data_IF_304525987533
#
_entry.id   IF_304525987533
#
_cell.length_a   1.000
_cell.length_b   1.000
_cell.length_c   1.000
_cell.angle_alpha   90.00
_cell.angle_beta   90.00
_cell.angle_gamma   90.00
#
_symmetry.space_group_name_H-M   'P 1'
#
loop_
_entity.id
_entity.type
_entity.pdbx_description
1 polymer ?
#
# COMPACT_ATOMS: atom_id res chain seq x y z
N UNK A 1 -62.84 -12.95 20.97
CA UNK A 1 -62.33 -14.09 20.99
C UNK A 1 -61.97 -15.50 20.42
N UNK A 2 -60.77 -15.57 20.20
CA UNK A 2 -59.63 -16.15 19.32
C UNK A 2 -58.28 -16.53 19.92
N UNK A 3 -57.84 -17.98 20.42
CA UNK A 3 -56.34 -18.03 20.61
C UNK A 3 -55.33 -17.93 19.74
N UNK A 4 -54.21 -17.44 20.23
CA UNK A 4 -53.26 -18.48 19.23
C UNK A 4 -51.63 -17.83 20.34
N UNK A 5 -51.24 -18.88 20.99
CA UNK A 5 -50.17 -18.98 21.65
C UNK A 5 -49.37 -20.12 21.03
N UNK A 6 -47.74 -20.42 21.49
CA UNK A 6 -47.32 -21.63 21.05
C UNK A 6 -47.31 -21.91 19.66
N UNK A 7 -45.69 -21.98 19.28
CA UNK A 7 -44.36 -22.91 18.97
C UNK A 7 -43.58 -21.96 18.72
N UNK A 8 -42.47 -22.44 19.87
CA UNK A 8 -40.84 -22.12 19.73
C UNK A 8 -40.28 -22.68 20.74
N UNK A 9 -40.30 -23.99 19.97
CA UNK A 9 -39.23 -25.20 20.70
C UNK A 9 -39.33 -26.04 20.03
N UNK A 10 -38.69 -26.31 18.82
CA UNK A 10 -37.96 -27.51 18.09
C UNK A 10 -37.25 -27.08 17.32
N UNK A 11 -35.60 -26.88 17.60
CA UNK A 11 -34.10 -27.21 17.24
C UNK A 11 -33.10 -27.04 17.35
N UNK A 12 -32.62 -28.19 18.11
CA UNK A 12 -31.92 -27.78 19.49
C UNK A 12 -32.20 -29.63 19.92
N UNK A 13 -31.51 -30.47 18.97
CA UNK A 13 -30.80 -31.81 19.04
C UNK A 13 -30.90 -32.69 17.91
N UNK A 14 -29.57 -32.59 16.96
CA UNK A 14 -29.01 -33.63 16.10
C UNK A 14 -27.78 -33.07 16.13
N UNK A 15 -27.08 -33.70 16.81
CA UNK A 15 -25.59 -33.94 16.57
C UNK A 15 -24.81 -34.52 17.92
N UNK A 16 -24.97 -35.56 18.40
CA UNK A 16 -24.58 -36.29 19.23
C UNK A 16 -24.87 -37.93 19.36
N UNK A 17 -24.12 -38.83 18.42
CA UNK A 17 -24.34 -40.03 17.99
C UNK A 17 -23.90 -40.49 16.75
N UNK A 18 -22.69 -41.20 17.13
CA UNK A 18 -21.96 -42.35 16.16
C UNK A 18 -20.17 -41.73 16.48
N UNK A 19 -19.63 -42.82 17.07
CA UNK A 19 -18.50 -43.47 17.34
C UNK A 19 -18.53 -44.27 18.50
N UNK A 20 -18.65 -45.24 18.21
CA UNK A 20 -17.75 -46.90 18.10
C UNK A 20 -18.43 -47.78 17.17
N UNK A 21 -17.64 -48.72 16.84
CA UNK A 21 -17.56 -49.99 15.67
C UNK A 21 -17.09 -49.49 14.46
N UNK A 22 -16.00 -50.93 13.82
CA UNK A 22 -15.10 -51.95 13.95
C UNK A 22 -13.58 -51.81 13.81
N UNK A 23 -12.88 -52.57 14.52
CA UNK A 23 -11.54 -52.79 13.62
C UNK A 23 -11.67 -53.87 12.84
N UNK A 24 -10.51 -54.13 12.36
CA UNK A 24 -10.36 -55.85 11.51
C UNK A 24 -10.55 -55.22 9.93
N UNK A 25 -9.69 -55.22 8.99
CA UNK A 25 -9.04 -56.43 8.05
C UNK A 25 -7.82 -55.80 7.31
N UNK A 26 -7.05 -57.05 6.66
CA UNK A 26 -5.83 -57.06 6.38
C UNK A 26 -5.41 -55.69 5.27
N UNK A 27 -4.15 -55.46 5.76
CA UNK A 27 -3.13 -54.60 4.84
C UNK A 27 -2.17 -55.49 4.20
N UNK A 28 -2.37 -55.88 3.22
CA UNK A 28 -0.93 -56.55 1.94
C UNK A 28 0.26 -55.49 2.47
N UNK A 29 1.38 -56.03 2.47
CA UNK A 29 2.40 -55.67 2.12
C UNK A 29 2.74 -55.67 0.89
N UNK A 30 2.48 -55.13 -0.03
CA UNK A 30 3.17 -54.97 -1.07
C UNK A 30 5.01 -53.77 -1.53
N UNK A 31 5.73 -54.44 -1.90
CA UNK A 31 6.99 -54.07 -1.89
C UNK A 31 6.63 -52.67 -2.46
N UNK A 32 7.20 -51.33 -1.69
CA UNK A 32 7.34 -50.45 -1.86
C UNK A 32 8.31 -49.73 -2.39
N UNK A 33 8.26 -50.39 -4.01
CA UNK A 33 9.09 -49.85 -5.10
C UNK A 33 9.75 -47.86 -4.99
N UNK A 34 10.32 -47.34 -4.16
CA UNK A 34 11.12 -46.40 -3.93
C UNK A 34 11.95 -45.97 -5.41
N UNK A 35 10.50 -45.89 -6.66
CA UNK A 35 11.25 -44.68 -7.49
C UNK A 35 12.08 -44.08 -7.29
N UNK A 36 13.25 -43.92 -7.09
CA UNK A 36 14.63 -43.01 -7.06
C UNK A 36 13.88 -42.15 -7.91
N UNK A 37 12.74 -40.69 -7.26
CA UNK A 37 12.27 -39.48 -8.96
C UNK A 37 13.90 -38.69 -8.21
N UNK A 38 14.87 -39.20 -10.12
CA UNK A 38 16.08 -37.97 -9.64
C UNK A 38 15.17 -36.48 -9.63
N UNK A 39 15.89 -35.87 -8.28
CA UNK A 39 15.63 -34.38 -8.27
C UNK A 39 16.49 -33.82 -9.25
N UNK A 40 15.72 -33.53 -10.35
CA UNK A 40 16.46 -32.78 -11.23
C UNK A 40 16.64 -31.43 -10.73
N UNK A 41 18.69 -30.82 -10.55
CA UNK A 41 18.27 -29.12 -9.76
C UNK A 41 18.02 -29.12 -10.88
N UNK A 42 16.76 -28.10 -10.51
CA UNK A 42 16.33 -26.91 -11.51
C UNK A 42 16.94 -25.88 -11.45
N UNK A 43 18.10 -25.44 -11.82
CA UNK A 43 18.66 -24.34 -11.62
C UNK A 43 18.02 -23.05 -11.71
N UNK A 44 17.98 -22.13 -10.33
CA UNK A 44 16.93 -21.25 -10.08
C UNK A 44 16.76 -19.94 -11.71
N UNK A 45 16.23 -19.46 -12.24
CA UNK A 45 16.25 -18.66 -12.79
C UNK A 45 16.74 -17.49 -12.70
N UNK A 46 17.38 -16.50 -12.97
CA UNK A 46 18.12 -15.40 -12.57
C UNK A 46 16.75 -14.27 -12.34
N UNK A 47 16.52 -14.13 -11.64
CA UNK A 47 14.93 -13.08 -11.51
C UNK A 47 15.39 -11.48 -11.76
N UNK A 48 14.44 -11.58 -12.60
CA UNK A 48 14.37 -10.00 -13.09
C UNK A 48 14.86 -8.88 -12.07
N UNK A 49 15.48 -7.72 -12.63
CA UNK A 49 15.75 -6.61 -11.87
C UNK A 49 14.30 -6.06 -11.44
N UNK A 50 13.66 -5.85 -12.07
CA UNK A 50 11.91 -5.53 -12.07
C UNK A 50 11.23 -5.74 -13.10
N UNK A 51 10.11 -6.34 -13.07
CA UNK A 51 8.75 -6.67 -13.71
C UNK A 51 7.45 -6.69 -13.18
N UNK A 52 6.77 -6.22 -14.31
CA UNK A 52 5.18 -6.16 -13.59
C UNK A 52 4.98 -7.51 -14.01
N UNK A 53 4.00 -8.56 -12.39
CA UNK A 53 3.09 -9.22 -12.50
C UNK A 53 1.79 -9.18 -11.94
N UNK A 54 1.10 -10.51 -12.40
CA UNK A 54 0.12 -10.13 -11.78
C UNK A 54 -0.60 -11.09 -10.74
N UNK A 55 -0.90 -10.80 -9.43
CA UNK A 55 -1.49 -11.54 -7.97
C UNK A 55 -2.83 -12.05 -8.88
N UNK A 56 -3.88 -12.96 -7.82
CA UNK A 56 -5.06 -13.37 -8.30
C UNK A 56 -5.62 -12.91 -8.59
N UNK A 57 -5.51 -11.04 -8.02
CA UNK A 57 -6.46 -9.99 -7.95
C UNK A 57 -5.67 -8.36 -7.96
N UNK A 58 -5.03 -8.38 -8.72
CA UNK A 58 -3.89 -7.40 -8.51
C UNK A 58 -3.10 -7.40 -9.52
N UNK A 59 -2.86 -6.19 -10.13
CA UNK A 59 -1.11 -5.77 -10.89
C UNK A 59 -0.22 -5.28 -10.20
N UNK A 60 1.04 -5.73 -9.78
CA UNK A 60 2.10 -5.51 -8.91
C UNK A 60 3.57 -4.86 -9.58
N UNK A 61 3.85 -4.00 -9.01
CA UNK A 61 5.82 -4.07 -9.35
C UNK A 61 6.78 -5.05 -8.82
N UNK A 62 7.22 -6.23 -9.03
CA UNK A 62 8.07 -6.93 -8.55
C UNK A 62 9.64 -7.32 -9.04
N UNK A 63 10.28 -7.70 -8.52
CA UNK A 63 12.32 -8.12 -8.74
C UNK A 63 12.90 -7.32 -7.43
N UNK A 64 13.98 -8.11 -8.14
CA UNK A 64 15.51 -8.18 -7.23
C UNK A 64 15.43 -6.27 -6.62
N UNK A 65 14.95 -5.07 -7.33
CA UNK A 65 14.94 -4.29 -6.97
C UNK A 65 13.60 -3.70 -5.96
N UNK A 66 12.74 -4.31 -5.86
CA UNK A 66 11.45 -4.13 -4.83
C UNK A 66 11.92 -5.35 -3.46
N UNK A 67 12.34 -5.98 -3.89
CA UNK A 67 13.09 -7.06 -2.71
C UNK A 67 13.83 -6.46 -1.84
N UNK A 68 15.23 -6.17 -2.18
CA UNK A 68 16.33 -4.72 -1.59
C UNK A 68 15.26 -3.85 -0.81
N UNK A 69 14.56 -2.96 -1.78
CA UNK A 69 14.22 -1.80 -0.99
C UNK A 69 13.17 -2.57 0.99
N UNK A 70 12.48 -3.92 0.30
CA UNK A 70 11.53 -4.67 1.19
C UNK A 70 12.55 -5.32 2.16
N UNK A 71 13.90 -5.78 2.21
CA UNK A 71 15.40 -6.00 3.27
C UNK A 71 15.54 -4.78 3.87
N UNK A 72 15.18 -3.96 3.71
CA UNK A 72 15.73 -2.72 4.24
C UNK A 72 15.22 -2.76 5.63
N UNK A 73 14.88 -3.69 6.70
CA UNK A 73 13.96 -4.03 7.89
C UNK A 73 14.25 -3.18 9.24
N UNK A 74 15.48 -2.77 9.20
CA UNK A 74 16.16 -2.18 10.32
C UNK A 74 15.11 -1.73 11.14
N UNK A 75 15.13 -1.86 12.99
CA UNK A 75 15.19 -1.62 13.62
C UNK A 75 12.67 -2.28 14.23
N UNK A 76 12.84 -3.28 12.47
CA UNK A 76 11.66 -4.16 13.19
C UNK A 76 12.25 -5.61 13.30
N UNK A 77 10.62 -5.53 14.22
CA UNK A 77 10.72 -6.99 14.77
C UNK A 77 10.47 -8.24 14.47
N UNK A 78 11.37 -9.13 13.82
CA UNK A 78 11.35 -10.44 13.51
C UNK A 78 9.84 -11.15 13.20
N UNK A 79 9.45 -10.94 14.58
CA UNK A 79 7.55 -11.27 14.14
C UNK A 79 6.69 -10.55 13.66
N UNK A 80 6.82 -9.04 13.30
CA UNK A 80 5.97 -8.62 12.24
C UNK A 80 6.61 -8.52 10.86
N UNK A 81 7.57 -9.31 10.77
CA UNK A 81 8.06 -9.49 9.60
C UNK A 81 7.40 -10.49 9.02
N UNK A 82 6.86 -11.76 9.98
CA UNK A 82 7.02 -13.31 9.72
C UNK A 82 5.70 -13.16 9.54
N UNK A 83 4.47 -12.52 10.80
CA UNK A 83 3.25 -12.27 10.22
C UNK A 83 2.93 -11.47 8.43
N UNK A 84 3.87 -10.72 7.80
CA UNK A 84 3.93 -10.50 6.98
C UNK A 84 4.00 -11.69 6.11
N UNK A 85 5.35 -12.38 5.78
CA UNK A 85 5.76 -13.56 4.98
C UNK A 85 3.91 -14.46 5.42
N UNK A 86 3.69 -14.95 6.11
CA UNK A 86 2.55 -15.78 6.26
C UNK A 86 1.68 -15.32 5.62
N UNK A 87 1.19 -13.97 5.98
CA UNK A 87 0.10 -13.17 4.99
C UNK A 87 0.36 -13.64 3.25
N UNK A 88 1.54 -13.31 2.94
CA UNK A 88 1.71 -13.47 1.64
C UNK A 88 2.09 -14.77 0.60
N UNK A 89 2.81 -15.76 2.02
CA UNK A 89 3.33 -17.21 1.67
C UNK A 89 4.63 -17.15 0.63
N UNK A 90 5.06 -15.92 0.89
CA UNK A 90 6.81 -15.93 0.61
C UNK A 90 7.44 -14.57 0.99
N UNK A 91 8.62 -14.26 0.55
CA UNK A 91 9.59 -13.36 1.68
C UNK A 91 9.82 -12.19 0.17
N UNK A 92 9.29 -12.32 -0.67
CA UNK A 92 9.20 -11.56 -2.00
C UNK A 92 8.26 -10.47 -1.39
N UNK A 93 8.68 -9.45 -2.12
CA UNK A 93 8.28 -8.09 -1.90
C UNK A 93 7.34 -7.65 -3.01
N UNK A 94 6.40 -6.24 -2.73
CA UNK A 94 5.33 -5.85 -4.17
C UNK A 94 5.42 -4.38 -3.76
N UNK A 95 4.61 -4.17 -5.19
CA UNK A 95 4.11 -2.65 -4.72
C UNK A 95 2.72 -2.84 -6.09
N UNK A 96 2.00 -2.68 -4.87
CA UNK A 96 0.71 -2.67 -5.84
C UNK A 96 0.30 -1.15 -6.43
N UNK A 97 0.09 -1.89 -7.50
CA UNK A 97 0.03 -0.79 -8.43
C UNK A 97 -1.48 -0.83 -9.10
N UNK A 98 -2.12 -1.92 -9.36
CA UNK A 98 -3.95 -1.86 -9.20
C UNK A 98 -4.48 -2.94 -8.68
N UNK A 99 -5.12 -2.00 -7.28
CA UNK A 99 -5.58 -3.04 -6.79
C UNK A 99 -6.84 -3.79 -6.95
N UNK A 100 -7.40 -4.67 -6.35
CA UNK A 100 -8.61 -5.80 -6.73
C UNK A 100 -10.00 -4.91 -7.25
N UNK A 101 -9.83 -3.54 -6.39
CA UNK A 101 -11.30 -2.99 -6.60
C UNK A 101 -11.69 -2.53 -7.90
N UNK A 102 -10.15 -1.57 -8.38
CA UNK A 102 -9.93 -1.05 -9.20
C UNK A 102 -9.32 -1.97 -10.67
N UNK A 103 -9.55 -3.06 -10.99
CA UNK A 103 -9.02 -3.90 -11.66
C UNK A 103 -10.43 -3.77 -13.17
N UNK A 104 -11.28 -3.71 -12.15
CA UNK A 104 -12.48 -3.10 -13.63
C UNK A 104 -12.49 -1.78 -14.34
N UNK A 105 -12.17 -0.76 -13.56
CA UNK A 105 -12.14 0.28 -14.07
C UNK A 105 -11.05 0.72 -15.01
N UNK A 106 -10.02 -0.22 -14.30
CA UNK A 106 -8.33 -0.11 -15.12
C UNK A 106 -8.61 -1.43 -16.88
N UNK A 107 -9.46 -2.32 -16.85
CA UNK A 107 -9.94 -2.69 -17.74
C UNK A 107 -10.47 -2.40 -18.53
N UNK A 108 -11.87 -1.53 -18.13
CA UNK A 108 -12.67 -0.94 -19.16
C UNK A 108 -11.79 0.43 -19.37
N UNK A 109 -10.97 1.12 -19.23
CA UNK A 109 -10.10 1.78 -19.56
C UNK A 109 -8.89 1.53 -20.73
N UNK A 110 -8.80 0.63 -20.53
CA UNK A 110 -7.53 -0.55 -21.38
C UNK A 110 -8.63 -1.41 -22.59
N UNK A 111 -10.05 -1.09 -22.80
CA UNK A 111 -11.00 -1.37 -23.58
C UNK A 111 -10.74 -3.20 -23.97
N UNK A 112 -10.52 -3.61 -22.29
CA UNK A 112 -10.45 -5.01 -22.10
C UNK A 112 -11.62 -5.51 -21.77
N UNK A 113 -12.15 -6.67 -21.99
CA UNK A 113 -13.61 -7.27 -21.70
C UNK A 113 -12.98 -8.24 -20.03
N UNK A 114 -13.84 -7.28 -19.07
CA UNK A 114 -13.76 -8.35 -17.90
C UNK A 114 -13.78 -9.31 -18.09
N UNK A 115 -13.40 -10.40 -17.56
CA UNK A 115 -13.38 -11.37 -17.86
C UNK A 115 -14.37 -12.84 -16.96
N UNK A 116 -15.01 -13.64 -17.01
CA UNK A 116 -16.04 -14.23 -16.02
C UNK A 116 -14.59 -15.29 -15.43
N UNK A 117 -14.57 -16.15 -14.15
CA UNK A 117 -13.82 -16.26 -13.61
C UNK A 117 -12.22 -17.20 -14.40
N UNK A 118 -12.74 -17.98 -15.02
CA UNK A 118 -11.06 -18.70 -15.61
C UNK A 118 -10.63 -18.28 -16.85
N UNK A 119 -11.27 -17.17 -17.10
CA UNK A 119 -10.20 -16.61 -18.20
C UNK A 119 -9.41 -14.50 -17.56
N UNK A 120 -9.48 -15.14 -16.20
CA UNK A 120 -9.15 -13.66 -15.70
C UNK A 120 -7.45 -13.58 -15.74
N UNK A 121 -6.85 -14.46 -15.37
CA UNK A 121 -5.37 -14.40 -15.63
C UNK A 121 -4.70 -13.83 -16.98
N UNK A 122 -5.38 -14.69 -18.03
CA UNK A 122 -5.42 -13.80 -19.37
C UNK A 122 -5.68 -12.40 -19.49
N UNK A 123 -6.51 -12.19 -19.13
CA UNK A 123 -6.93 -10.90 -19.23
C UNK A 123 -6.54 -9.71 -18.30
N UNK A 124 -5.70 -9.92 -17.03
CA UNK A 124 -4.69 -9.49 -16.48
C UNK A 124 -3.25 -9.14 -17.33
N UNK A 125 -2.66 -10.21 -17.77
CA UNK A 125 -1.54 -10.53 -18.85
C UNK A 125 -1.73 -9.76 -19.66
N UNK A 126 -2.99 -9.57 -20.64
CA UNK A 126 -3.43 -8.08 -21.84
C UNK A 126 -4.05 -7.06 -20.92
N UNK A 127 -3.89 -7.03 -20.09
CA UNK A 127 -3.63 -5.64 -19.09
C UNK A 127 -2.15 -4.92 -18.71
N UNK A 128 -0.85 -5.94 -18.54
CA UNK A 128 0.14 -5.80 -18.14
C UNK A 128 0.90 -5.56 -19.76
N UNK A 129 0.53 -5.95 -20.67
CA UNK A 129 0.81 -5.76 -21.85
C UNK A 129 0.35 -4.49 -22.39
N UNK A 130 -0.44 -4.51 -22.22
CA UNK A 130 -1.30 -2.90 -22.63
C UNK A 130 -0.56 -1.44 -21.93
N UNK A 131 -0.21 -1.94 -20.81
CA UNK A 131 0.97 -0.64 -20.13
C UNK A 131 2.38 -0.92 -20.41
N UNK A 132 2.63 -2.20 -20.83
CA UNK A 132 4.08 -2.37 -21.39
C UNK A 132 4.15 -1.23 -22.64
N UNK A 133 3.29 -1.69 -23.89
CA UNK A 133 2.92 -1.03 -24.92
C UNK A 133 3.02 0.57 -24.81
N UNK A 134 3.01 1.22 -23.45
CA UNK A 134 2.87 2.83 -23.29
C UNK A 134 3.90 3.00 -22.56
N UNK A 135 4.13 2.27 -21.81
CA UNK A 135 5.29 2.97 -21.11
C UNK A 135 6.51 2.36 -21.17
N UNK A 136 6.38 1.70 -22.29
CA UNK A 136 7.60 0.75 -22.26
C UNK A 136 8.08 -0.94 -21.34
N UNK A 137 8.67 -1.57 -21.35
CA UNK A 137 9.27 -2.92 -20.98
C UNK A 137 9.85 -2.30 -19.73
N UNK A 138 9.60 -2.91 -18.36
CA UNK A 138 10.43 -2.71 -16.94
C UNK A 138 11.36 -2.44 -16.74
N UNK A 139 12.32 -4.15 -17.50
CA UNK A 139 13.44 -3.69 -17.45
C UNK A 139 14.19 -2.86 -18.52
N UNK A 140 13.60 -2.40 -19.32
CA UNK A 140 14.26 -0.99 -20.09
C UNK A 140 13.99 0.50 -19.77
N UNK A 141 13.11 0.42 -18.87
CA UNK A 141 13.03 1.58 -18.11
C UNK A 141 14.26 2.39 -17.30
N UNK A 142 13.78 3.76 -17.55
CA UNK A 142 15.86 4.17 -16.80
C UNK A 142 14.98 3.97 -14.96
N UNK A 143 16.39 4.53 -14.71
CA UNK A 143 16.22 4.59 -13.05
C UNK A 143 15.51 5.37 -12.32
N UNK A 144 15.65 6.62 -13.45
CA UNK A 144 14.38 7.81 -12.98
C UNK A 144 13.23 7.61 -13.22
N UNK A 145 12.99 6.53 -13.35
CA UNK A 145 11.41 5.91 -13.92
C UNK A 145 11.05 5.02 -12.99
N UNK A 146 12.12 4.43 -12.16
CA UNK A 146 11.97 3.35 -10.82
C UNK A 146 11.25 4.19 -9.67
N UNK A 147 11.14 3.61 -8.90
CA UNK A 147 10.43 3.73 -7.67
C UNK A 147 11.15 4.08 -6.35
N UNK A 148 11.16 5.67 -6.14
CA UNK A 148 12.71 6.12 -5.23
C UNK A 148 11.97 5.71 -4.10
N UNK A 149 13.00 5.07 -3.19
CA UNK A 149 12.29 4.98 -1.28
C UNK A 149 12.96 5.84 -0.91
N UNK A 150 11.30 6.44 0.36
CA UNK A 150 11.34 7.64 0.70
C UNK A 150 11.94 7.42 2.29
N UNK A 151 12.15 6.34 2.55
CA UNK A 151 12.33 5.73 4.02
C UNK A 151 11.25 4.93 4.60
N UNK A 152 11.28 4.85 6.14
CA UNK A 152 10.82 3.77 7.04
C UNK A 152 9.55 4.61 7.47
N UNK A 153 8.02 3.91 7.32
CA UNK A 153 6.70 4.55 7.90
C UNK A 153 6.63 3.72 8.59
N UNK A 154 5.28 4.05 9.71
CA UNK A 154 4.57 3.63 10.31
C UNK A 154 3.24 4.11 10.48
N UNK A 155 1.76 3.34 10.58
CA UNK A 155 0.85 3.70 11.00
C UNK A 155 0.26 2.76 12.22
N UNK A 156 -0.51 3.06 13.18
CA UNK A 156 -1.23 2.49 13.86
C UNK A 156 -2.92 2.61 13.98
N UNK A 157 -3.92 1.58 14.08
CA UNK A 157 -5.34 1.86 14.03
C UNK A 157 -5.58 1.28 15.52
N UNK A 158 -6.35 1.92 16.29
CA UNK A 158 -7.07 1.39 17.33
C UNK A 158 -8.29 0.84 16.41
N UNK A 159 -8.55 -0.65 16.49
CA UNK A 159 -9.88 -1.28 16.71
C UNK A 159 -10.94 -2.00 17.87
N UNK A 160 -11.97 -1.38 17.95
CA UNK A 160 -12.67 -2.34 18.84
C UNK A 160 -13.48 -3.87 18.85
N UNK A 161 -12.58 -4.25 18.84
CA UNK A 161 -13.29 -5.89 18.72
C UNK A 161 -13.58 -6.80 20.28
N UNK A 162 -14.96 -6.65 20.23
CA UNK A 162 -15.45 -7.65 21.41
C UNK A 162 -15.19 -6.81 22.70
N UNK A 163 -15.62 -5.70 22.99
CA UNK A 163 -14.92 -5.11 23.85
C UNK A 163 -13.44 -4.89 24.30
N UNK A 164 -12.40 -5.27 23.61
CA UNK A 164 -11.28 -5.31 23.88
C UNK A 164 -10.20 -4.07 22.68
N UNK A 165 -9.81 -3.06 22.93
CA UNK A 165 -9.00 -1.98 22.14
C UNK A 165 -7.65 -2.57 21.99
N UNK A 166 -7.91 -3.32 20.80
CA UNK A 166 -6.60 -3.38 20.00
C UNK A 166 -5.73 -2.64 18.80
N UNK A 167 -4.61 -2.48 19.15
CA UNK A 167 -4.10 -1.47 18.16
C UNK A 167 -3.22 -2.35 17.11
N UNK A 168 -3.67 -2.10 16.06
CA UNK A 168 -2.69 -2.96 14.90
C UNK A 168 -1.87 -1.47 14.34
N UNK A 169 -0.71 -1.99 13.96
CA UNK A 169 0.71 -1.44 13.50
C UNK A 169 1.05 -1.78 12.30
N UNK A 170 1.14 -1.37 11.33
CA UNK A 170 1.76 -1.68 9.90
C UNK A 170 3.19 -0.61 10.05
N UNK A 171 4.10 -1.51 9.76
CA UNK A 171 5.28 -0.82 8.85
C UNK A 171 5.90 -1.05 7.40
N UNK A 172 5.92 0.20 6.85
CA UNK A 172 6.31 0.05 5.37
C UNK A 172 7.47 0.61 4.72
N UNK A 173 8.26 0.94 3.37
CA UNK A 173 8.34 1.59 2.71
C UNK A 173 7.80 2.42 1.86
N UNK A 174 7.83 3.71 2.08
CA UNK A 174 7.21 4.93 1.40
C UNK A 174 7.58 5.05 -0.17
N UNK A 175 7.76 5.07 -0.98
CA UNK A 175 7.56 5.02 -2.43
C UNK A 175 7.44 6.30 -3.28
N UNK A 176 8.29 7.38 -3.88
CA UNK A 176 7.75 8.16 -4.89
C UNK A 176 8.03 7.76 -6.01
N UNK A 177 7.14 7.18 -6.86
CA UNK A 177 7.36 6.39 -8.32
C UNK A 177 6.30 7.29 -9.04
N UNK A 178 6.82 8.35 -9.97
CA UNK A 178 6.06 9.23 -11.32
C UNK A 178 5.32 8.48 -12.08
N UNK A 179 6.54 7.25 -12.61
CA UNK A 179 5.64 6.65 -13.31
C UNK A 179 4.87 5.79 -12.98
N UNK A 180 4.50 5.46 -12.19
CA UNK A 180 3.70 4.56 -11.48
C UNK A 180 2.39 5.63 -11.31
N UNK A 181 2.29 6.44 -10.94
CA UNK A 181 0.96 7.66 -11.04
C UNK A 181 1.14 8.19 -12.44
N UNK A 182 1.63 7.91 -13.49
CA UNK A 182 1.33 7.88 -15.08
C UNK A 182 0.90 6.67 -15.58
N UNK A 183 0.84 5.55 -15.07
CA UNK A 183 0.94 4.38 -15.26
C UNK A 183 -0.92 4.49 -14.77
N UNK A 184 -1.15 4.84 -13.65
CA UNK A 184 -2.74 4.82 -12.86
C UNK A 184 -3.33 5.81 -13.82
N UNK A 185 -3.16 7.25 -14.21
CA UNK A 185 -3.39 8.04 -14.83
C UNK A 185 -3.82 7.72 -15.75
N UNK A 186 -3.00 6.93 -17.44
CA UNK A 186 -3.16 6.34 -18.06
C UNK A 186 -4.76 5.37 -18.42
N UNK A 187 -4.69 4.63 -16.76
CA UNK A 187 -5.95 3.78 -16.47
C UNK A 187 -7.40 4.62 -16.22
N UNK A 188 -7.22 5.86 -15.80
CA UNK A 188 -8.25 6.35 -15.41
C UNK A 188 -8.47 5.99 -13.80
N UNK A 189 -7.28 5.86 -13.33
CA UNK A 189 -7.41 5.64 -11.64
C UNK A 189 -6.90 6.81 -10.96
N UNK A 190 -7.27 6.74 -9.77
CA UNK A 190 -7.22 8.43 -8.78
C UNK A 190 -5.44 7.45 -8.54
N UNK A 191 -5.33 8.70 -7.87
CA UNK A 191 -3.40 8.98 -7.56
C UNK A 191 -3.10 7.89 -6.36
N UNK A 192 -2.51 6.65 -6.19
CA UNK A 192 -2.11 6.21 -4.70
C UNK A 192 -0.45 6.34 -4.32
N UNK A 193 -0.81 6.33 -2.87
CA UNK A 193 0.29 5.93 -2.53
C UNK A 193 1.03 4.63 -2.31
N UNK A 194 1.99 4.80 -3.33
CA UNK A 194 2.89 3.63 -3.04
C UNK A 194 3.75 2.94 -1.89
N UNK A 195 3.82 2.25 -1.66
CA UNK A 195 4.78 1.50 -0.94
C UNK A 195 5.38 0.18 -0.48
N UNK A 196 6.32 -0.63 -0.14
CA UNK A 196 6.01 -1.97 0.51
C UNK A 196 6.25 -2.30 1.87
N UNK A 197 5.16 -3.02 1.86
CA UNK A 197 4.99 -3.51 3.51
C UNK A 197 5.93 -4.11 4.03
N UNK A 198 6.47 -3.99 4.78
CA UNK A 198 7.36 -4.73 5.83
C UNK A 198 7.05 -5.69 6.83
N UNK A 199 6.49 -5.57 7.62
CA UNK A 199 5.55 -5.97 8.70
C UNK A 199 4.44 -5.26 9.29
N UNK A 200 3.69 -6.24 9.94
CA UNK A 200 2.77 -5.62 10.67
C UNK A 200 2.31 -6.53 12.09
N UNK A 201 1.32 -5.76 12.77
CA UNK A 201 0.68 -6.82 14.15
C UNK A 201 -0.34 -6.24 14.98
N UNK A 202 -1.46 -6.58 15.20
CA UNK A 202 -1.42 -8.28 14.53
C UNK A 202 -2.10 -8.31 13.09
N UNK A 203 -2.72 -7.80 12.54
CA UNK A 203 -3.29 -7.64 11.67
C UNK A 203 -2.78 -6.48 10.34
N UNK A 204 -2.82 -6.27 9.13
CA UNK A 204 -2.37 -5.54 8.08
C UNK A 204 -3.46 -4.36 8.59
N UNK A 205 -3.12 -3.10 8.19
CA UNK A 205 -3.25 -1.87 8.40
C UNK A 205 -3.95 -1.20 7.53
N UNK A 206 -5.60 -1.15 6.52
CA UNK A 206 -6.18 -0.76 5.82
C UNK A 206 -6.84 0.52 6.15
N UNK A 207 -7.43 1.01 4.72
CA UNK A 207 -8.15 2.27 4.10
C UNK A 207 -7.68 3.48 5.05
N UNK A 208 -6.39 3.66 5.77
CA UNK A 208 -5.99 4.71 6.07
C UNK A 208 -4.67 5.41 5.40
N UNK A 209 -4.15 6.61 5.68
CA UNK A 209 -3.22 7.25 4.76
C UNK A 209 -2.17 6.71 5.12
N UNK A 210 -1.09 5.89 4.00
CA UNK A 210 0.21 5.60 3.77
C UNK A 210 0.96 6.25 3.12
N UNK A 211 0.74 7.61 3.12
CA UNK A 211 1.67 8.25 2.47
C UNK A 211 3.07 9.25 2.96
N UNK A 212 3.63 9.69 2.33
CA UNK A 212 5.35 10.19 2.85
C UNK A 212 4.60 11.17 4.00
N UNK A 213 3.31 11.67 3.96
CA UNK A 213 3.65 12.46 5.96
C UNK A 213 3.65 11.31 7.40
N UNK A 214 4.07 10.15 6.75
CA UNK A 214 4.20 8.94 7.42
C UNK A 214 5.30 8.66 8.06
N UNK A 215 6.25 9.10 7.05
CA UNK A 215 7.86 8.80 7.69
C UNK A 215 8.02 9.15 8.73
N UNK A 216 8.96 8.01 9.56
CA UNK A 216 9.96 8.25 10.39
C UNK A 216 10.63 9.80 10.72
N UNK A 217 11.25 9.90 10.11
CA UNK A 217 12.27 11.02 9.80
C UNK A 217 11.04 12.43 10.33
N UNK A 218 9.93 12.26 10.11
CA UNK A 218 9.04 13.72 9.95
C UNK A 218 8.11 13.51 11.36
N UNK A 219 7.95 12.46 11.51
CA UNK A 219 7.49 12.07 12.78
C UNK A 219 7.65 12.41 14.56
N UNK A 220 9.28 11.72 14.31
CA UNK A 220 9.68 11.65 15.66
C UNK A 220 10.51 13.35 15.90
N UNK A 221 10.32 14.05 16.56
CA UNK A 221 10.98 15.07 17.27
C UNK A 221 11.49 14.77 18.19
N UNK A 222 11.94 13.36 18.14
CA UNK A 222 12.92 12.60 19.19
C UNK A 222 14.58 12.50 18.75
N UNK A 223 14.89 13.24 18.10
CA UNK A 223 16.43 13.95 18.02
C UNK A 223 16.69 14.62 18.94
N UNK A 224 18.04 13.84 20.03
CA UNK A 224 18.59 14.15 21.27
C UNK A 224 18.77 15.51 21.00
N UNK A 225 18.11 16.13 21.92
CA UNK A 225 18.21 17.97 22.18
C UNK A 225 20.00 17.69 22.07
N UNK A 226 20.57 18.51 21.71
CA UNK A 226 21.83 18.53 22.06
C UNK A 226 22.28 18.76 24.01
N UNK A 227 21.38 18.68 24.72
CA UNK A 227 21.78 18.23 25.77
C UNK A 227 21.46 16.65 26.39
N UNK A 228 21.49 16.04 25.90
CA UNK A 228 21.53 14.43 26.06
C UNK A 228 22.73 14.11 26.03
N UNK A 229 23.76 14.80 27.26
CA UNK A 229 25.45 14.69 27.43
C UNK A 229 26.11 13.64 27.41
N UNK A 230 25.07 11.98 26.95
CA UNK A 230 25.79 11.29 26.46
C UNK A 230 25.99 10.16 25.16
N UNK A 231 25.76 11.64 24.47
CA UNK A 231 26.06 10.89 22.71
C UNK A 231 27.22 11.45 22.24
N UNK A 232 28.55 11.04 21.66
CA UNK A 232 29.83 11.32 20.75
C UNK A 232 29.41 12.61 20.30
N UNK A 233 29.90 13.64 20.14
CA UNK A 233 29.68 14.46 19.05
C UNK A 233 29.46 14.41 17.81
N UNK A 234 30.60 13.28 17.08
CA UNK A 234 30.41 13.10 15.95
C UNK A 234 29.78 11.99 14.99
N UNK A 235 28.72 11.60 16.54
CA UNK A 235 27.22 10.78 15.97
C UNK A 235 25.65 12.01 16.08
N UNK A 236 26.33 12.50 17.09
CA UNK A 236 25.36 13.93 16.12
C UNK A 236 25.44 14.63 15.20
N UNK A 237 26.87 14.39 14.78
CA UNK A 237 26.93 15.32 13.27
C UNK A 237 26.23 14.77 11.98
N UNK A 238 26.51 13.15 12.03
CA UNK A 238 26.73 12.22 11.42
C UNK A 238 24.76 12.06 11.08
N UNK A 239 24.46 11.71 12.35
CA UNK A 239 22.43 11.85 12.40
C UNK A 239 22.38 12.82 11.87
N UNK A 240 22.72 14.13 12.46
CA UNK A 240 22.55 15.58 11.59
C UNK A 240 22.60 15.28 9.90
N UNK A 241 23.31 15.22 9.40
CA UNK A 241 23.89 14.77 7.97
C UNK A 241 22.66 14.65 7.30
N UNK A 242 22.65 13.08 7.68
CA UNK A 242 21.21 12.09 7.09
C UNK A 242 19.95 12.61 7.39
N UNK A 243 19.72 13.31 7.87
CA UNK A 243 18.40 14.33 8.55
C UNK A 243 18.60 14.88 7.30
N UNK A 244 19.21 16.14 7.05
CA UNK A 244 19.48 17.30 6.24
C UNK A 244 19.09 16.63 4.64
N UNK A 245 20.06 15.65 4.55
CA UNK A 245 19.86 14.57 3.06
C UNK A 245 18.35 14.08 2.75
N UNK A 246 17.86 13.39 3.98
CA UNK A 246 16.50 12.78 3.70
C UNK A 246 15.39 14.46 3.46
N UNK A 247 15.56 15.23 4.52
CA UNK A 247 14.74 16.09 3.96
C UNK A 247 14.55 17.22 2.76
N UNK A 248 16.37 17.03 2.32
CA UNK A 248 16.39 17.40 0.83
C UNK A 248 15.95 16.73 -0.42
N UNK A 249 15.93 15.49 0.50
CA UNK A 249 14.96 14.50 -1.14
C UNK A 249 13.79 14.82 -0.89
N UNK A 250 13.37 14.98 0.08
CA UNK A 250 11.47 15.37 0.74
C UNK A 250 11.39 16.46 -0.04
N UNK A 251 12.08 17.43 0.05
CA UNK A 251 11.74 18.99 -0.58
C UNK A 251 11.65 18.79 -2.04
N UNK A 252 12.77 18.48 -3.14
CA UNK A 252 12.81 17.61 -3.57
C UNK A 252 11.45 16.88 -4.81
N UNK A 253 11.02 16.14 -4.00
CA UNK A 253 9.53 15.49 -4.44
C UNK A 253 8.68 16.48 -4.16
N UNK A 254 8.40 17.45 -2.83
CA UNK A 254 7.54 18.04 -2.70
C UNK A 254 6.32 18.86 -3.90
N UNK A 255 6.88 19.10 -5.15
CA UNK A 255 6.11 19.48 -6.16
C UNK A 255 5.07 18.40 -6.46
N UNK A 256 5.09 17.30 -6.42
CA UNK A 256 4.03 16.25 -6.94
C UNK A 256 3.53 16.07 -6.03
N UNK A 257 3.66 16.66 -4.88
CA UNK A 257 2.51 16.27 -3.69
C UNK A 257 1.71 17.20 -3.14
N UNK A 258 1.30 18.39 -4.11
CA UNK A 258 0.64 19.89 -3.71
C UNK A 258 -0.80 19.20 -2.96
N UNK A 259 -1.45 18.28 -3.53
CA UNK A 259 -2.67 17.99 -2.33
C UNK A 259 -2.31 16.90 -1.28
N UNK A 260 -1.54 16.84 -1.23
CA UNK A 260 -1.11 15.86 -0.08
C UNK A 260 -0.43 16.80 1.83
N UNK A 261 -1.79 17.36 2.01
CA UNK A 261 -1.50 18.55 3.14
C UNK A 261 -0.89 17.70 4.52
N UNK A 262 -1.12 16.44 4.30
CA UNK A 262 -0.52 15.16 5.60
C UNK A 262 0.86 15.62 5.29
N UNK A 263 1.21 15.35 4.15
CA UNK A 263 3.15 15.41 3.67
C UNK A 263 3.37 16.92 3.95
N UNK A 264 2.65 17.54 3.41
CA UNK A 264 3.05 19.26 3.59
C UNK A 264 3.46 19.77 4.38
N UNK A 265 2.60 19.34 5.67
CA UNK A 265 2.34 20.35 6.80
C UNK A 265 3.66 19.15 7.61
N UNK A 266 3.74 17.94 7.99
CA UNK A 266 4.73 17.21 8.41
C UNK A 266 6.52 17.75 7.99
N UNK A 267 6.45 17.72 6.35
CA UNK A 267 7.86 18.34 5.92
C UNK A 267 8.14 19.32 6.55
N UNK A 268 6.87 20.52 6.59
CA UNK A 268 7.37 21.93 6.82
C UNK A 268 7.61 22.17 8.55
N UNK A 269 7.08 21.46 9.27
CA UNK A 269 7.14 21.00 10.98
C UNK A 269 8.82 21.01 11.16
N UNK A 270 9.20 19.73 10.06
CA UNK A 270 10.13 19.48 10.77
C UNK A 270 11.38 20.02 10.08
N UNK A 271 11.39 21.02 8.62
CA UNK A 271 12.14 21.92 8.02
C UNK A 271 12.38 23.08 8.95
N UNK A 272 11.46 23.64 10.10
CA UNK A 272 11.32 24.44 10.92
C UNK A 272 12.13 24.46 11.71
N UNK A 273 12.61 22.82 12.01
CA UNK A 273 13.51 22.80 13.38
C UNK A 273 14.97 22.43 12.96
N UNK A 274 15.27 22.26 11.30
CA UNK A 274 16.59 22.51 11.02
C UNK A 274 16.65 23.63 9.93
N UNK A 275 16.29 24.83 9.97
CA UNK A 275 16.21 25.96 8.96
C UNK A 275 17.31 26.44 8.80
N UNK A 276 18.37 26.56 9.73
CA UNK A 276 19.36 27.60 9.69
C UNK A 276 20.77 26.65 8.75
N UNK A 277 20.60 25.27 8.86
CA UNK A 277 21.37 24.02 8.46
C UNK A 277 20.54 24.31 6.55
N UNK A 278 19.33 24.20 6.16
CA UNK A 278 18.52 23.80 5.29
C UNK A 278 18.91 25.37 4.35
N UNK A 279 19.20 26.58 4.93
CA UNK A 279 19.64 27.23 4.43
C UNK A 279 21.22 27.51 3.38
N UNK A 280 21.87 26.78 4.35
CA UNK A 280 22.89 26.62 3.64
C UNK A 280 22.85 26.03 1.63
N UNK A 281 21.46 24.93 1.72
CA UNK A 281 21.63 23.82 1.02
C UNK A 281 20.86 24.82 -0.36
N UNK A 282 20.34 25.69 -0.37
CA UNK A 282 19.53 26.78 -1.24
C UNK A 282 18.09 26.33 -1.25
N UNK A 283 17.45 25.45 -0.64
CA UNK A 283 16.48 24.57 -0.84
C UNK A 283 15.50 25.77 -0.37
N UNK A 284 14.32 25.56 -1.74
CA UNK A 284 13.14 26.64 -2.15
C UNK A 284 11.93 26.54 -0.73
N UNK A 285 12.71 26.87 0.34
CA UNK A 285 11.53 26.92 1.32
C UNK A 285 10.52 27.58 1.53
N UNK A 286 10.64 28.32 0.16
CA UNK A 286 9.45 30.01 0.01
C UNK A 286 8.44 28.58 -0.97
N UNK A 287 8.74 27.64 -1.50
CA UNK A 287 7.24 26.65 -2.24
C UNK A 287 6.82 26.26 -1.19
N UNK A 288 6.94 25.77 -0.06
CA UNK A 288 6.30 25.02 1.00
C UNK A 288 5.74 26.10 1.76
N UNK A 289 6.42 27.23 1.83
CA UNK A 289 5.41 28.00 3.51
C UNK A 289 4.60 28.96 1.81
N UNK A 290 4.58 29.44 0.57
CA UNK A 290 3.31 30.18 0.27
C UNK A 290 2.80 29.31 -0.33
N UNK A 291 2.60 27.32 -1.02
CA UNK A 291 1.42 27.03 -0.37
C UNK A 291 0.93 26.49 0.53
N UNK A 292 1.57 26.36 2.23
CA UNK A 292 0.90 26.11 3.32
C UNK A 292 0.10 27.89 3.41
N UNK A 293 0.45 28.44 3.23
CA UNK A 293 -0.04 29.81 3.64
C UNK A 293 -1.31 30.18 2.58
N UNK A 294 -1.41 29.23 1.28
CA UNK A 294 -2.73 29.98 0.45
C UNK A 294 -3.44 28.49 0.48
N UNK A 295 -3.13 27.52 1.29
CA UNK A 295 -3.74 26.92 2.14
C UNK A 295 -4.69 27.02 2.95
N UNK A 296 -4.48 27.31 4.07
CA UNK A 296 -4.86 28.10 4.98
C UNK A 296 -5.80 29.01 5.05
N UNK A 297 -5.31 30.02 3.93
CA UNK A 297 -6.23 31.01 4.01
C UNK A 297 -7.51 30.73 3.22
N UNK A 298 -7.23 29.63 2.08
CA UNK A 298 -8.63 29.45 1.42
C UNK A 298 -9.49 28.70 2.82
N UNK A 299 -9.01 27.57 3.44
CA UNK A 299 -10.21 27.21 4.01
C UNK A 299 -10.90 28.36 5.21
N UNK A 300 -9.86 29.01 5.66
CA UNK A 300 -10.87 30.44 6.45
C UNK A 300 -11.51 30.86 6.13
N UNK A 301 -11.45 31.15 4.53
CA UNK A 301 -12.85 32.10 3.46
C UNK A 301 -13.95 31.19 3.15
N UNK A 302 -13.77 29.47 3.62
CA UNK A 302 -15.35 29.21 3.38
C UNK A 302 -16.05 28.78 4.84
N UNK A 303 -15.43 28.83 5.88
CA UNK A 303 -16.16 28.62 7.11
C UNK A 303 -17.12 29.92 7.25
N UNK A 304 -16.96 31.33 6.98
CA UNK A 304 -17.98 32.15 6.86
C UNK A 304 -18.80 32.06 5.64
N UNK A 305 -19.53 31.43 4.85
CA UNK A 305 -20.54 30.84 3.55
C UNK A 305 -21.32 30.11 3.89
N UNK A 306 -21.74 29.03 5.27
CA UNK A 306 -22.19 27.92 5.19
C UNK A 306 -23.04 28.19 6.73
N UNK A 307 -23.02 29.42 7.01
CA UNK A 307 -24.63 29.40 7.70
C UNK A 307 -25.67 30.02 7.22
N UNK A 308 -26.54 29.02 6.88
CA UNK A 308 -28.37 29.20 6.03
C UNK A 308 -27.77 28.50 4.69
N UNK A 309 -27.91 27.11 4.70
CA UNK A 309 -28.77 26.25 3.36
C UNK A 309 -28.76 24.96 3.81
N UNK A 310 -30.33 24.39 4.42
CA UNK A 310 -30.69 23.04 4.13
C UNK A 310 -30.02 22.46 2.74
N UNK A 311 -29.33 21.57 3.29
CA UNK A 311 -28.15 20.85 1.68
C UNK A 311 -29.28 19.89 1.28
N UNK A 312 -30.56 19.96 0.47
CA UNK A 312 -30.65 19.23 -0.53
C UNK A 312 -29.59 18.86 -1.53
N UNK A 313 -29.58 17.54 -1.41
CA UNK A 313 -28.69 16.73 -2.33
C UNK A 313 -29.18 16.43 -3.84
N UNK A 314 -29.14 17.11 -4.73
CA UNK A 314 -29.44 16.78 -6.18
C UNK A 314 -28.93 15.50 -6.75
N UNK A 315 -30.03 14.37 -6.70
CA UNK A 315 -30.00 13.49 -8.19
C UNK A 315 -29.15 13.65 -9.10
N UNK A 316 -28.36 12.64 -9.22
CA UNK A 316 -27.37 12.25 -10.80
C UNK A 316 -28.29 12.66 -11.73
N UNK A 317 -27.79 13.43 -12.72
CA UNK A 317 -28.71 13.30 -14.08
C UNK A 317 -28.45 11.88 -15.09
N UNK A 318 -29.94 10.94 -15.35
CA UNK A 318 -29.46 10.14 -16.15
C UNK A 318 -29.16 10.02 -17.50
N UNK A 319 -28.01 9.57 -17.35
CA UNK A 319 -27.93 9.69 -19.27
C UNK A 319 -28.54 8.81 -20.10
N UNK A 320 -29.49 9.54 -20.88
CA UNK A 320 -30.53 9.12 -21.81
C UNK A 320 -29.49 9.33 -23.24
N UNK A 321 -29.28 8.08 -23.61
CA UNK A 321 -28.63 7.78 -24.72
C UNK A 321 -29.71 7.36 -26.39
N UNK A 322 -30.02 8.46 -26.79
CA UNK A 322 -30.49 8.22 -28.06
C UNK A 322 -29.98 7.66 -29.37
N UNK A 323 -30.51 6.83 -29.88
CA UNK A 323 -29.39 6.26 -31.30
C UNK A 323 -29.93 7.51 -32.74
N UNK A 324 -28.58 8.54 -32.93
CA UNK A 324 -28.99 8.88 -34.54
C UNK A 324 -28.84 7.97 -35.56
N UNK A 325 -29.52 7.95 -36.22
CA UNK A 325 -29.87 6.97 -37.12
C UNK A 325 -29.64 8.40 -38.61
N UNK A 326 -29.10 7.68 -39.59
CA UNK A 326 -28.57 8.62 -41.01
C UNK A 326 -27.70 8.63 -41.30
N UNK A 327 -27.08 9.26 -42.64
CA UNK A 327 -26.99 8.54 -43.97
C UNK A 327 -26.20 7.42 -44.20
#
# INVERSE_FOLDING_TARGET
MTHKKKKQHEKNNKEQQEQQVTQDDHHDNQPNEQQQQEEEVVEPKPQPLIELTHGYAYISLEGFYIDTIGYQRHGISPSLIQNRIQRDGHDHSHITLIHRKELKLAMEAANIEFPKKKRKAQAMKNLIQWIMERVGEPSQWKEYDWPMDLGLAHVEKQEEEQQQKLTSKAYYRVLHWPLGQKIRALLNLEPAFFHVTIGFDPKDVHGIYKGPGTLLCLKEQQYPSPLSHHIRFDEVQKEQQGMIHDLTRLLYIAPHYTKDMVFLNALANQCSCYREQLETCRIDWTFIQQHITRNNNNNNNNHNKDDDTEENWPEAPGASLSPSSSS
#
